data_IF_628024303185
#
_entry.id   IF_628024303185
#
_cell.length_a   1.000
_cell.length_b   1.000
_cell.length_c   1.000
_cell.angle_alpha   90.00
_cell.angle_beta   90.00
_cell.angle_gamma   90.00
#
_symmetry.space_group_name_H-M   'P 1'
#
loop_
_entity.id
_entity.type
_entity.pdbx_description
1 polymer ?
#
# COMPACT_ATOMS: atom_id res chain seq x y z
N UNK A 1 -35.38 7.10 -15.62
CA UNK A 1 -35.57 6.20 -14.48
C UNK A 1 -35.02 4.31 -15.11
N UNK A 2 -35.08 4.56 -16.37
CA UNK A 2 -34.29 3.21 -16.58
C UNK A 2 -33.28 2.84 -16.73
N UNK A 3 -32.59 3.87 -17.06
CA UNK A 3 -30.82 4.23 -16.90
C UNK A 3 -30.53 3.88 -15.20
N UNK A 4 -31.48 4.76 -14.11
CA UNK A 4 -31.00 4.42 -12.60
C UNK A 4 -31.45 3.11 -12.20
N UNK A 5 -32.42 2.16 -12.87
CA UNK A 5 -32.23 0.97 -12.22
C UNK A 5 -31.42 -0.14 -12.77
N UNK A 6 -31.13 -0.08 -14.27
CA UNK A 6 -29.76 -0.25 -14.99
C UNK A 6 -28.26 -0.59 -13.78
N UNK A 7 -28.23 1.19 -13.58
CA UNK A 7 -27.00 1.26 -12.74
C UNK A 7 -27.53 0.61 -11.30
N UNK A 8 -28.17 0.50 -10.80
CA UNK A 8 -28.88 0.02 -9.34
C UNK A 8 -28.43 -1.48 -9.34
N UNK A 9 -28.96 -2.28 -10.62
CA UNK A 9 -28.19 -3.44 -10.69
C UNK A 9 -27.09 -4.21 -10.84
N UNK A 10 -26.41 -2.70 -12.03
CA UNK A 10 -25.11 -2.92 -12.10
C UNK A 10 -24.08 -3.16 -10.69
N UNK A 11 -24.36 -2.27 -10.10
CA UNK A 11 -23.56 -2.23 -8.98
C UNK A 11 -23.77 -3.31 -7.32
N UNK A 12 -25.10 -3.66 -7.38
CA UNK A 12 -25.54 -4.70 -6.93
C UNK A 12 -24.75 -6.08 -7.22
N UNK A 13 -25.12 -6.19 -8.76
CA UNK A 13 -23.68 -7.27 -9.33
C UNK A 13 -22.84 -7.35 -9.27
N UNK A 14 -22.07 -6.12 -9.12
CA UNK A 14 -20.28 -6.07 -8.61
C UNK A 14 -20.35 -6.64 -7.19
N UNK A 15 -21.18 -6.25 -6.26
CA UNK A 15 -21.28 -6.42 -4.59
C UNK A 15 -21.67 -7.79 -4.59
N UNK A 16 -22.30 -8.77 -5.76
CA UNK A 16 -22.24 -9.70 -5.21
C UNK A 16 -21.38 -10.52 -6.05
N UNK A 17 -20.53 -9.73 -7.37
CA UNK A 17 -19.67 -10.72 -7.23
C UNK A 17 -17.91 -10.60 -6.17
N UNK A 18 -17.75 -9.74 -5.56
CA UNK A 18 -17.25 -9.60 -4.98
C UNK A 18 -17.35 -10.53 -3.62
N UNK A 19 -19.02 -10.70 -3.32
CA UNK A 19 -19.03 -11.78 -2.06
C UNK A 19 -18.64 -13.18 -2.36
N UNK A 20 -19.05 -13.74 -4.31
CA UNK A 20 -18.74 -14.77 -4.69
C UNK A 20 -17.55 -15.34 -4.74
N UNK A 21 -16.45 -14.25 -4.56
CA UNK A 21 -14.91 -14.46 -4.82
C UNK A 21 -13.98 -14.18 -3.93
N UNK A 22 -14.43 -13.32 -2.64
CA UNK A 22 -13.71 -13.35 -1.87
C UNK A 22 -13.14 -14.55 -0.94
N UNK A 23 -11.78 -14.39 -0.57
CA UNK A 23 -11.26 -15.63 -0.40
C UNK A 23 -10.91 -16.88 -0.96
N UNK A 24 -11.83 -16.87 -2.64
CA UNK A 24 -11.54 -17.81 -3.05
C UNK A 24 -10.68 -18.06 -4.60
N UNK A 25 -9.90 -17.91 -4.76
CA UNK A 25 -8.81 -18.24 -6.12
C UNK A 25 -9.31 -18.90 -6.94
N UNK A 26 -9.72 -19.94 -6.84
CA UNK A 26 -10.75 -20.61 -8.27
C UNK A 26 -11.44 -19.96 -8.35
N UNK A 27 -12.60 -19.51 -7.87
CA UNK A 27 -14.00 -18.81 -7.83
C UNK A 27 -14.09 -17.64 -8.93
N UNK A 28 -12.48 -16.58 -8.32
CA UNK A 28 -11.98 -15.20 -9.15
C UNK A 28 -11.32 -15.91 -10.27
N UNK A 29 -10.23 -17.04 -10.17
CA UNK A 29 -10.30 -17.09 -11.66
C UNK A 29 -11.17 -17.45 -12.29
N UNK A 30 -12.07 -18.14 -12.09
CA UNK A 30 -13.17 -18.61 -12.83
C UNK A 30 -14.13 -17.23 -13.43
N UNK A 31 -14.41 -16.24 -12.73
CA UNK A 31 -15.41 -14.98 -12.74
C UNK A 31 -14.04 -14.64 -13.69
N UNK A 32 -12.71 -14.02 -13.68
CA UNK A 32 -11.77 -13.52 -14.43
C UNK A 32 -11.85 -14.38 -15.92
N UNK A 33 -11.54 -15.17 -15.70
CA UNK A 33 -11.73 -16.30 -17.38
C UNK A 33 -13.51 -15.91 -18.08
N UNK A 34 -14.21 -15.91 -17.40
CA UNK A 34 -15.71 -15.50 -18.05
C UNK A 34 -15.74 -13.84 -18.11
N UNK A 35 -14.91 -13.26 -18.22
CA UNK A 35 -14.61 -11.68 -18.75
C UNK A 35 -15.17 -10.67 -17.49
N UNK A 36 -15.39 -11.07 -16.56
CA UNK A 36 -15.80 -9.85 -14.82
C UNK A 36 -14.65 -9.13 -15.04
N UNK A 37 -13.55 -9.00 -15.51
CA UNK A 37 -12.75 -7.64 -15.34
C UNK A 37 -12.85 -6.74 -16.35
N UNK A 38 -12.73 -6.90 -17.67
CA UNK A 38 -13.43 -5.83 -18.33
C UNK A 38 -14.31 -5.06 -17.94
N UNK A 39 -15.46 -5.75 -17.96
CA UNK A 39 -16.90 -5.37 -17.72
C UNK A 39 -16.89 -4.51 -16.29
N UNK A 40 -16.28 -4.52 -15.57
CA UNK A 40 -16.07 -4.16 -14.27
C UNK A 40 -15.54 -2.69 -14.33
N UNK A 41 -14.60 -2.89 -15.34
CA UNK A 41 -13.78 -1.08 -15.60
C UNK A 41 -14.81 -0.65 -16.63
N UNK A 42 -16.00 -1.26 -17.09
CA UNK A 42 -16.52 -0.52 -18.05
C UNK A 42 -17.53 0.24 -17.40
N UNK A 43 -17.74 -0.20 -16.47
CA UNK A 43 -18.74 0.06 -15.25
C UNK A 43 -17.73 1.61 -14.13
N UNK A 44 -16.83 1.69 -14.50
CA UNK A 44 -16.49 2.78 -14.27
C UNK A 44 -16.57 4.40 -14.82
N UNK A 45 -16.28 3.33 -16.34
CA UNK A 45 -16.02 4.82 -17.55
C UNK A 45 -17.09 5.62 -18.08
N UNK A 46 -18.19 4.30 -18.20
CA UNK A 46 -19.86 4.72 -18.36
C UNK A 46 -20.50 6.44 -17.22
N UNK A 47 -19.60 6.70 -16.43
CA UNK A 47 -20.24 7.42 -15.52
C UNK A 47 -19.50 8.95 -15.78
N UNK A 48 -19.93 10.01 -16.24
CA UNK A 48 -19.81 11.28 -16.47
C UNK A 48 -19.79 12.05 -15.09
N UNK A 49 -20.02 11.52 -13.77
CA UNK A 49 -19.62 11.57 -12.52
C UNK A 49 -20.05 10.24 -11.73
N UNK A 50 -18.96 9.05 -11.48
CA UNK A 50 -19.45 8.09 -11.57
C UNK A 50 -19.82 8.22 -9.73
N UNK A 51 -20.98 7.83 -8.98
CA UNK A 51 -21.47 8.03 -7.75
C UNK A 51 -20.72 7.01 -6.75
N UNK A 52 -19.93 7.87 -6.35
CA UNK A 52 -18.77 7.17 -5.13
C UNK A 52 -19.23 5.18 -4.43
N UNK A 53 -20.38 5.08 -4.30
CA UNK A 53 -20.74 3.85 -4.16
C UNK A 53 -20.46 3.08 -5.29
N UNK A 54 -21.03 3.14 -6.70
CA UNK A 54 -20.46 2.48 -7.56
C UNK A 54 -19.22 1.98 -8.15
N UNK A 55 -18.03 2.49 -7.74
CA UNK A 55 -16.85 3.36 -7.97
C UNK A 55 -16.16 2.21 -6.93
N UNK A 56 -17.16 2.32 -5.40
CA UNK A 56 -16.76 1.21 -4.17
C UNK A 56 -17.21 -0.25 -4.49
N UNK A 57 -18.01 -0.35 -5.18
CA UNK A 57 -18.39 -1.51 -5.81
C UNK A 57 -17.66 -2.45 -6.54
N UNK A 58 -17.69 -2.31 -7.81
CA UNK A 58 -16.26 -2.24 -8.65
C UNK A 58 -15.36 -2.47 -7.81
N UNK A 59 -14.41 -1.40 -7.44
CA UNK A 59 -12.94 -1.56 -6.17
C UNK A 59 -13.03 -2.75 -5.78
N UNK A 60 -13.79 -2.83 -5.28
CA UNK A 60 -14.37 -4.06 -4.06
C UNK A 60 -14.35 -5.36 -4.75
N UNK A 61 -15.40 -5.62 -6.06
CA UNK A 61 -14.97 -6.66 -7.12
C UNK A 61 -13.50 -7.20 -7.86
N UNK A 62 -12.78 -6.08 -8.20
CA UNK A 62 -11.62 -5.97 -8.79
C UNK A 62 -10.55 -6.11 -7.74
N UNK A 63 -10.62 -5.88 -6.76
CA UNK A 63 -9.83 -6.26 -5.74
C UNK A 63 -9.68 -8.02 -6.22
N UNK A 64 -11.03 -8.52 -5.19
CA UNK A 64 -11.15 -9.84 -4.82
C UNK A 64 -10.63 -10.54 -6.37
N UNK A 65 -10.94 -9.87 -7.16
CA UNK A 65 -10.85 -10.93 -8.51
C UNK A 65 -8.84 -10.54 -8.92
N UNK A 66 -8.42 -9.71 -7.99
CA UNK A 66 -6.42 -9.39 -8.10
C UNK A 66 -6.29 -10.22 -7.46
N UNK A 67 -6.73 -10.63 -5.93
CA UNK A 67 -6.22 -11.25 -4.44
C UNK A 67 -5.54 -13.02 -5.52
N UNK A 68 -4.01 -12.85 -4.52
CA UNK A 68 -3.94 -13.78 -4.76
C UNK A 68 -3.25 -14.02 -6.32
N UNK A 69 -2.79 -12.75 -7.52
CA UNK A 69 -2.61 -13.37 -8.65
C UNK A 69 -2.05 -12.28 -9.09
N UNK A 70 -0.88 -12.51 -9.61
CA UNK A 70 -0.01 -11.38 -9.97
C UNK A 70 -0.95 -11.17 -11.57
N UNK A 71 -0.86 -12.30 -12.48
CA UNK A 71 -1.59 -11.96 -13.91
C UNK A 71 -2.94 -11.51 -14.13
N UNK A 72 -3.81 -11.48 -12.75
CA UNK A 72 -5.35 -10.98 -12.46
C UNK A 72 -5.19 -10.11 -12.28
N UNK A 73 -4.13 -9.52 -11.31
CA UNK A 73 -3.63 -8.21 -11.14
C UNK A 73 -3.26 -6.87 -12.55
N UNK A 74 -2.32 -7.86 -13.02
CA UNK A 74 -1.77 -7.11 -14.28
C UNK A 74 -3.29 -6.89 -15.63
N UNK A 75 -4.16 -8.05 -15.39
CA UNK A 75 -5.11 -7.44 -16.35
C UNK A 75 -5.88 -6.74 -15.48
N UNK A 76 -6.34 -6.08 -14.06
CA UNK A 76 -6.80 -5.09 -13.76
C UNK A 76 -6.43 -4.00 -13.87
N UNK A 77 -4.95 -4.17 -13.91
CA UNK A 77 -4.12 -2.64 -14.01
C UNK A 77 -4.49 -2.05 -15.57
N UNK A 78 -4.18 -3.13 -16.15
CA UNK A 78 -4.48 -2.89 -17.75
C UNK A 78 -5.99 -2.22 -17.98
N UNK A 79 -6.92 -2.52 -17.22
CA UNK A 79 -8.30 -1.48 -17.60
C UNK A 79 -8.25 -0.07 -17.76
N UNK A 80 -6.91 0.51 -16.73
CA UNK A 80 -6.71 1.71 -16.33
C UNK A 80 -7.62 2.30 -14.91
N UNK A 81 -7.66 1.49 -14.38
CA UNK A 81 -8.46 1.17 -13.10
C UNK A 81 -7.77 2.29 -12.03
N UNK A 82 -6.34 2.45 -11.97
CA UNK A 82 -5.84 3.29 -11.13
C UNK A 82 -6.21 4.65 -10.58
N UNK A 83 -6.14 5.25 -11.97
CA UNK A 83 -6.79 6.57 -11.91
C UNK A 83 -8.12 7.13 -11.28
N UNK A 84 -9.21 6.11 -11.43
CA UNK A 84 -10.23 6.64 -10.40
C UNK A 84 -9.99 6.14 -9.20
N UNK A 85 -9.07 5.39 -8.72
CA UNK A 85 -8.73 4.66 -7.55
C UNK A 85 -8.14 5.86 -6.55
N UNK A 86 -7.39 6.64 -7.70
CA UNK A 86 -6.51 7.52 -7.02
C UNK A 86 -7.37 8.97 -6.58
N UNK A 87 -8.75 9.44 -7.86
CA UNK A 87 -9.39 10.00 -7.34
C UNK A 87 -10.40 9.87 -6.22
N UNK A 88 -10.62 8.79 -5.88
CA UNK A 88 -11.43 8.20 -4.89
C UNK A 88 -10.49 8.49 -3.73
N UNK A 89 -8.99 7.98 -3.58
CA UNK A 89 -8.32 8.74 -2.19
C UNK A 89 -7.95 10.07 -1.95
N UNK A 90 -8.48 10.51 -2.93
CA UNK A 90 -8.51 12.45 -2.69
C UNK A 90 -10.01 12.88 -2.19
N UNK A 91 -10.70 12.59 -2.99
CA UNK A 91 -12.55 12.96 -3.40
C UNK A 91 -13.41 12.21 -2.03
N UNK A 92 -12.93 11.29 -1.88
CA UNK A 92 -13.83 9.86 -1.28
C UNK A 92 -14.45 9.93 0.04
N UNK A 93 -15.26 9.57 0.42
CA UNK A 93 -15.50 9.25 1.50
C UNK A 93 -14.63 8.13 2.54
N UNK A 94 -14.48 7.77 3.50
CA UNK A 94 -13.72 7.34 4.32
C UNK A 94 -13.41 6.17 3.95
N UNK A 95 -14.86 5.50 3.68
CA UNK A 95 -14.70 4.10 2.96
C UNK A 95 -14.35 3.94 2.19
N UNK A 96 -14.69 5.03 1.16
CA UNK A 96 -14.19 4.73 -0.24
C UNK A 96 -12.76 4.76 -0.24
N UNK A 97 -12.00 5.29 0.12
CA UNK A 97 -10.69 5.73 0.63
C UNK A 97 -10.11 4.22 1.05
N UNK A 98 -10.51 3.89 2.10
CA UNK A 98 -10.00 2.46 2.93
C UNK A 98 -9.75 1.53 1.42
N UNK A 99 -11.63 1.55 0.91
CA UNK A 99 -11.59 0.71 -0.46
C UNK A 99 -10.27 1.04 -1.42
N UNK A 100 -9.93 1.85 -1.95
CA UNK A 100 -9.64 2.44 -3.28
C UNK A 100 -7.94 2.22 -2.49
N UNK A 101 -7.28 2.21 -1.17
CA UNK A 101 -6.44 1.77 -0.84
C UNK A 101 -6.03 0.00 -0.31
N UNK A 102 -6.63 -0.46 -0.41
CA UNK A 102 -7.00 -1.77 -0.11
C UNK A 102 -6.46 -2.27 -1.48
N UNK A 103 -7.31 -1.63 -2.84
CA UNK A 103 -7.36 -1.78 -3.93
C UNK A 103 -6.16 -2.06 -4.52
N UNK A 104 -5.26 -0.64 -4.38
CA UNK A 104 -4.20 -0.46 -4.69
C UNK A 104 -2.87 -1.20 -4.20
N UNK A 105 -3.12 -1.52 -2.36
CA UNK A 105 -2.19 -2.09 -1.83
C UNK A 105 -1.89 -3.80 -2.72
N UNK A 106 -3.29 -3.97 -2.75
CA UNK A 106 -3.33 -5.95 -3.78
C UNK A 106 -2.85 -5.54 -4.96
N UNK A 107 -3.05 -4.64 -6.04
CA UNK A 107 -2.54 -4.53 -7.10
C UNK A 107 -1.09 -4.62 -7.11
N UNK A 108 -0.75 -3.71 -6.18
CA UNK A 108 0.84 -3.44 -6.09
C UNK A 108 1.95 -4.49 -5.01
N UNK A 109 1.19 -5.67 -4.70
CA UNK A 109 1.86 -6.75 -4.39
C UNK A 109 2.43 -8.15 -5.25
N UNK A 110 2.03 -9.18 -4.53
CA UNK A 110 2.54 -10.47 -5.10
C UNK A 110 3.58 -10.63 -5.95
N UNK A 111 3.59 -11.50 -6.45
CA UNK A 111 3.99 -11.90 -7.88
C UNK A 111 4.77 -10.74 -8.99
N UNK A 112 5.83 -10.75 -9.17
CA UNK A 112 6.57 -9.71 -10.44
C UNK A 112 5.60 -8.19 -10.60
N UNK A 113 5.80 -7.66 -9.17
CA UNK A 113 4.80 -6.54 -9.10
C UNK A 113 5.21 -5.50 -9.86
N UNK A 114 6.32 -5.14 -10.52
CA UNK A 114 7.32 -3.88 -10.76
C UNK A 114 6.69 -2.81 -11.65
N UNK A 115 5.58 -3.61 -12.75
CA UNK A 115 4.76 -2.98 -13.58
C UNK A 115 3.79 -1.89 -13.04
N UNK A 116 2.77 -2.88 -12.21
CA UNK A 116 2.37 -2.49 -11.55
C UNK A 116 2.09 -1.37 -10.80
N UNK A 117 3.27 -1.99 -9.53
CA UNK A 117 3.98 -0.76 -8.95
C UNK A 117 4.41 0.74 -9.61
N UNK A 118 4.80 1.09 -10.98
CA UNK A 118 5.43 2.01 -12.23
C UNK A 118 3.47 2.51 -12.33
N UNK A 119 3.04 1.72 -12.60
CA UNK A 119 1.33 2.25 -13.10
C UNK A 119 0.92 3.04 -11.77
N UNK A 120 0.82 2.02 -10.64
CA UNK A 120 0.09 2.89 -10.07
C UNK A 120 0.89 4.31 -9.44
N UNK A 121 2.01 4.42 -9.20
CA UNK A 121 3.06 5.55 -9.41
C UNK A 121 2.98 6.79 -10.37
N UNK A 122 2.47 6.56 -11.40
CA UNK A 122 2.26 7.31 -12.67
C UNK A 122 1.05 7.68 -12.36
N UNK A 123 0.10 6.84 -12.13
CA UNK A 123 -1.55 7.27 -11.75
C UNK A 123 -1.66 8.38 -10.85
N UNK A 124 -0.50 8.88 -9.54
CA UNK A 124 -0.05 9.61 -8.76
C UNK A 124 -1.03 9.11 -7.44
N UNK A 125 -0.77 7.73 -6.98
CA UNK A 125 -1.01 7.65 -5.98
C UNK A 125 -0.75 7.99 -4.99
N UNK A 126 0.90 7.96 -4.99
CA UNK A 126 1.64 8.51 -3.65
C UNK A 126 1.20 9.45 -2.48
N UNK A 127 0.64 10.93 -3.21
CA UNK A 127 0.53 11.77 -2.09
C UNK A 127 -1.16 11.49 -1.46
N UNK A 128 -2.26 10.94 -2.09
CA UNK A 128 -2.75 10.68 -1.38
C UNK A 128 -2.86 9.56 -0.38
N UNK A 129 -2.14 8.71 -1.06
CA UNK A 129 -1.39 7.44 0.12
C UNK A 129 -1.07 8.24 1.27
N UNK A 130 0.05 8.82 1.03
CA UNK A 130 0.95 9.92 2.00
C UNK A 130 -0.28 10.73 3.08
N UNK A 131 -1.32 11.43 2.44
CA UNK A 131 -1.93 12.19 3.22
C UNK A 131 -3.23 11.15 4.00
N UNK A 132 -3.17 10.10 3.59
CA UNK A 132 -3.84 9.03 4.32
C UNK A 132 -3.19 8.44 5.84
N UNK A 133 -1.77 8.93 6.08
CA UNK A 133 -1.38 8.42 6.96
C UNK A 133 -0.84 9.59 7.88
N UNK A 134 -1.37 10.84 7.32
CA UNK A 134 -1.11 11.49 8.16
C UNK A 134 -2.53 12.27 9.28
N UNK A 135 -3.41 11.69 8.37
CA UNK A 135 -5.30 12.38 9.12
C UNK A 135 -5.42 11.58 10.02
N UNK A 136 -4.28 11.98 10.97
CA UNK A 136 -4.30 11.48 12.90
C UNK A 136 -6.83 11.30 13.12
N UNK A 137 -7.10 10.46 12.60
CA UNK A 137 -8.31 10.48 13.24
C UNK A 137 -9.25 10.78 12.38
N UNK A 138 -9.55 10.82 11.22
CA UNK A 138 -10.43 11.18 9.79
C UNK A 138 -10.53 9.57 9.25
N UNK A 139 -9.05 8.98 9.11
CA UNK A 139 -9.01 7.76 8.64
C UNK A 139 -8.95 6.67 9.54
N UNK A 140 -9.96 5.48 8.74
CA UNK A 140 -10.80 4.28 9.58
C UNK A 140 -9.38 3.53 9.65
N UNK A 141 -9.15 2.59 11.12
CA UNK A 141 -8.24 1.50 11.14
C UNK A 141 -7.75 1.16 9.67
N UNK A 142 -8.81 0.34 9.09
CA UNK A 142 -8.55 -0.28 7.62
C UNK A 142 -7.88 0.23 6.82
N UNK A 143 -8.54 1.79 6.47
CA UNK A 143 -7.74 2.58 5.17
C UNK A 143 -6.95 3.24 5.72
N UNK A 144 -6.27 2.87 6.99
CA UNK A 144 -5.02 3.57 7.70
C UNK A 144 -3.73 1.97 7.15
N UNK A 145 -4.20 0.82 8.02
CA UNK A 145 -3.62 0.06 7.39
C UNK A 145 -3.53 -0.35 5.66
N UNK A 146 -4.31 -0.06 4.98
CA UNK A 146 -4.62 -0.15 3.66
C UNK A 146 -3.24 0.21 2.82
N UNK A 147 -3.48 2.02 2.83
CA UNK A 147 -2.64 3.02 2.69
C UNK A 147 -1.24 2.67 3.18
N UNK A 148 -0.95 2.30 4.40
CA UNK A 148 0.20 2.09 4.67
C UNK A 148 1.21 0.73 4.26
N UNK A 149 0.11 -0.65 3.69
CA UNK A 149 0.54 -1.66 3.06
C UNK A 149 1.03 -1.62 1.52
N UNK A 150 -0.17 -0.46 1.33
CA UNK A 150 0.51 0.07 -0.63
C UNK A 150 1.44 0.68 -0.02
N UNK A 151 1.86 2.02 0.43
CA UNK A 151 3.13 2.48 0.67
C UNK A 151 4.25 1.47 0.92
N UNK A 152 4.59 0.47 2.31
CA UNK A 152 5.22 -0.11 1.30
C UNK A 152 5.55 -0.90 0.86
N UNK A 153 4.54 -1.40 0.14
CA UNK A 153 5.00 -1.79 -1.55
C UNK A 153 5.43 -1.00 -2.55
N UNK A 154 4.82 0.13 -2.78
CA UNK A 154 5.93 1.23 -3.57
C UNK A 154 7.07 1.57 -2.83
N UNK A 155 7.72 1.39 -1.79
CA UNK A 155 8.63 1.96 -1.76
C UNK A 155 9.54 0.43 -2.05
N UNK A 156 9.12 -0.57 -2.36
CA UNK A 156 10.10 -1.51 -2.85
C UNK A 156 10.64 -1.28 -4.44
N UNK A 157 11.93 -1.24 -4.80
CA UNK A 157 12.05 -0.96 -6.33
C UNK A 157 13.22 -0.46 -6.31
N UNK A 158 13.54 0.30 -7.69
CA UNK A 158 14.52 0.83 -7.94
C UNK A 158 14.42 2.40 -7.41
N UNK A 159 15.36 2.58 -7.39
CA UNK A 159 16.14 4.16 -6.73
C UNK A 159 15.44 5.32 -7.18
N UNK A 160 14.85 5.50 -8.03
CA UNK A 160 13.78 6.96 -9.03
C UNK A 160 12.49 6.43 -7.94
N UNK A 161 11.11 5.31 -8.20
CA UNK A 161 10.90 5.35 -7.34
C UNK A 161 10.81 4.98 -5.77
N UNK A 162 11.92 5.13 -5.52
CA UNK A 162 12.06 5.19 -4.01
C UNK A 162 12.11 6.68 -3.46
N UNK A 163 12.79 8.03 -4.80
CA UNK A 163 12.96 9.14 -4.54
C UNK A 163 12.03 9.23 -4.96
N UNK A 164 11.04 9.15 -5.47
CA UNK A 164 9.64 9.72 -5.83
C UNK A 164 8.48 9.38 -4.57
N UNK A 165 8.72 7.92 -3.71
CA UNK A 165 8.06 8.42 -2.53
C UNK A 165 8.47 9.39 -1.40
N UNK A 166 9.66 9.76 -1.06
CA UNK A 166 10.59 10.37 -0.32
C UNK A 166 9.54 11.40 -0.64
N UNK A 167 9.85 11.85 -1.72
CA UNK A 167 9.60 13.31 -2.12
C UNK A 167 7.17 13.76 -2.07
N UNK A 168 7.22 12.79 -2.09
CA UNK A 168 5.89 12.31 -1.88
C UNK A 168 5.71 12.28 -0.15
N UNK A 169 6.58 12.72 0.66
CA UNK A 169 6.56 13.03 2.11
C UNK A 169 6.01 12.01 2.93
N UNK A 170 6.58 10.69 2.52
CA UNK A 170 6.39 9.77 3.32
C UNK A 170 7.17 9.24 4.11
N UNK A 171 8.32 9.81 4.89
CA UNK A 171 9.21 9.37 5.43
C UNK A 171 8.87 10.11 6.86
N UNK A 172 7.76 11.44 7.62
CA UNK A 172 7.61 11.83 8.66
C UNK A 172 6.05 11.05 8.95
N UNK A 173 5.26 10.60 8.11
CA UNK A 173 4.50 9.40 8.81
C UNK A 173 4.65 8.03 9.09
N UNK A 174 5.36 7.56 8.20
CA UNK A 174 6.50 6.17 8.55
C UNK A 174 6.95 6.52 10.05
N UNK A 175 8.10 7.46 10.12
CA UNK A 175 8.41 8.24 11.40
C UNK A 175 7.73 8.04 12.75
N UNK A 176 6.16 8.69 12.59
CA UNK A 176 5.82 9.10 13.25
C UNK A 176 4.85 7.52 14.17
N UNK A 177 4.40 6.73 13.15
CA UNK A 177 3.90 5.53 13.22
C UNK A 177 4.78 4.51 14.12
N UNK A 178 6.38 4.26 13.98
CA UNK A 178 7.27 3.67 14.58
C UNK A 178 7.36 4.03 16.28
N UNK A 179 7.25 5.56 15.81
CA UNK A 179 7.48 6.26 17.44
C UNK A 179 6.40 5.98 18.61
N UNK A 180 5.34 6.17 17.74
CA UNK A 180 3.73 6.39 18.74
C UNK A 180 3.03 4.36 18.72
N UNK A 181 3.91 3.83 18.06
CA UNK A 181 3.83 2.12 18.03
C UNK A 181 2.34 1.61 18.32
N UNK A 182 1.58 2.15 18.11
CA UNK A 182 -0.11 2.06 18.61
C UNK A 182 -0.49 0.42 18.28
N UNK A 183 -0.05 0.18 17.37
CA UNK A 183 -0.28 -1.42 16.52
C UNK A 183 0.54 -2.48 16.20
N UNK A 184 1.07 -3.42 16.61
CA UNK A 184 1.98 -4.00 16.13
C UNK A 184 2.36 -4.27 14.68
N UNK A 185 1.04 -4.67 13.95
CA UNK A 185 0.97 -4.93 12.78
C UNK A 185 1.19 -3.37 12.03
N UNK A 186 0.88 -2.42 12.12
CA UNK A 186 1.24 -0.91 11.81
C UNK A 186 2.68 -0.51 11.66
N UNK A 187 2.92 -1.26 12.48
CA UNK A 187 4.61 -0.80 13.17
C UNK A 187 5.87 -1.20 12.47
N UNK A 188 5.26 -3.10 12.72
CA UNK A 188 6.06 -3.79 11.18
C UNK A 188 6.00 -3.13 9.82
N UNK A 189 4.91 -2.79 9.22
CA UNK A 189 4.48 -2.42 7.64
C UNK A 189 5.37 -1.01 7.89
N UNK A 190 5.01 -0.48 8.37
CA UNK A 190 6.09 1.15 8.60
C UNK A 190 7.69 0.90 8.49
N UNK A 191 7.82 -0.25 9.48
CA UNK A 191 9.40 -0.34 9.65
C UNK A 191 9.52 -1.41 8.39
N UNK A 192 9.22 -2.28 7.61
CA UNK A 192 9.63 -2.58 6.57
C UNK A 192 9.77 -1.82 5.28
N UNK A 193 8.84 -0.86 5.08
CA UNK A 193 8.82 0.76 3.94
C UNK A 193 9.87 1.12 4.49
N UNK A 194 10.41 1.59 5.76
CA UNK A 194 11.90 2.22 6.03
C UNK A 194 12.50 1.05 5.25
N UNK A 195 12.97 -0.06 5.70
CA UNK A 195 14.11 -1.00 4.98
C UNK A 195 14.00 -1.20 3.90
N UNK A 196 12.69 -0.89 3.13
CA UNK A 196 12.99 -0.91 1.78
C UNK A 196 13.35 0.38 0.95
N UNK A 197 13.56 1.74 2.10
CA UNK A 197 13.68 2.71 1.80
C UNK A 197 15.41 2.96 1.98
N UNK A 198 16.00 2.54 2.83
CA UNK A 198 17.47 1.97 3.26
C UNK A 198 18.22 1.35 2.74
N UNK A 199 18.13 0.93 1.06
CA UNK A 199 18.15 0.00 0.56
C UNK A 199 19.19 0.86 -0.66
N UNK A 200 20.39 0.53 -0.92
CA UNK A 200 20.94 1.30 -2.26
C UNK A 200 21.90 2.42 -1.89
N UNK A 201 20.98 3.81 -1.61
CA UNK A 201 21.75 5.13 -1.52
C UNK A 201 21.73 5.81 0.02
N UNK A 202 23.38 6.14 0.13
CA UNK A 202 23.74 6.60 1.86
C UNK A 202 22.53 7.91 1.93
N UNK A 203 22.47 8.39 1.08
CA UNK A 203 21.77 9.87 1.15
C UNK A 203 20.24 9.35 1.85
N UNK A 204 19.30 8.44 1.20
CA UNK A 204 18.35 8.00 1.84
C UNK A 204 18.44 7.22 3.13
N UNK A 205 19.66 6.71 3.16
CA UNK A 205 19.61 6.08 4.57
C UNK A 205 19.77 7.02 5.75
N UNK A 206 20.66 8.13 5.17
CA UNK A 206 20.80 9.28 6.25
C UNK A 206 19.63 10.35 6.40
N UNK A 207 18.78 10.00 5.20
CA UNK A 207 17.94 10.67 5.14
C UNK A 207 16.47 10.28 6.54
N UNK A 208 16.55 8.80 6.36
CA UNK A 208 15.47 7.40 7.41
C UNK A 208 16.46 8.01 8.79
N UNK A 209 17.74 8.27 9.18
CA UNK A 209 18.17 8.15 10.21
C UNK A 209 17.84 10.07 10.83
N UNK A 210 17.60 10.77 10.27
CA UNK A 210 17.41 12.24 10.68
C UNK A 210 16.34 12.05 10.60
N UNK A 211 15.31 11.48 10.36
CA UNK A 211 13.66 11.05 10.74
C UNK A 211 13.31 11.04 12.21
N UNK A 212 14.64 10.51 12.61
CA UNK A 212 14.49 10.23 14.06
C UNK A 212 14.21 8.66 14.38
N UNK A 213 14.25 7.81 12.96
CA UNK A 213 13.81 6.25 12.87
C UNK A 213 14.51 5.20 13.79
N UNK A 214 15.92 5.68 14.49
CA UNK A 214 16.91 4.92 15.27
C UNK A 214 16.30 4.55 16.27
N UNK A 215 16.16 5.32 17.70
CA UNK A 215 15.45 4.50 18.87
C UNK A 215 13.99 3.94 18.30
N UNK A 216 13.15 4.25 17.65
CA UNK A 216 12.11 3.20 17.73
C UNK A 216 12.46 2.17 17.27
N UNK A 217 13.28 2.00 15.81
CA UNK A 217 13.82 0.90 15.34
C UNK A 217 14.67 0.02 16.58
N UNK A 218 15.67 0.64 17.20
CA UNK A 218 16.18 -0.19 18.57
C UNK A 218 15.14 -0.85 19.37
N UNK A 219 14.11 -0.18 20.00
CA UNK A 219 12.60 -0.46 20.76
C UNK A 219 12.53 -1.72 19.89
N UNK A 220 11.85 -1.90 18.78
CA UNK A 220 11.06 -2.46 18.32
C UNK A 220 11.82 -3.79 18.49
N UNK A 221 13.19 -4.23 18.19
CA UNK A 221 14.24 -4.96 17.86
C UNK A 221 14.35 -5.93 19.22
N UNK A 222 14.54 -4.99 20.71
CA UNK A 222 14.19 -5.41 21.77
C UNK A 222 13.25 -6.24 22.37
N UNK A 223 12.06 -5.26 21.71
CA UNK A 223 10.23 -5.29 22.47
C UNK A 223 9.71 -5.76 21.72
N UNK A 224 10.32 -6.17 20.29
CA UNK A 224 8.97 -6.67 19.38
C UNK A 224 8.96 -7.88 19.41
N UNK A 225 7.61 -8.33 18.69
CA UNK A 225 7.06 -9.92 18.86
C UNK A 225 8.65 -10.52 17.39
N UNK A 226 8.30 -11.47 16.97
CA UNK A 226 9.49 -12.32 16.32
C UNK A 226 9.32 -11.74 14.73
N UNK A 227 8.31 -10.87 14.26
CA UNK A 227 8.20 -10.65 12.78
C UNK A 227 8.85 -8.98 13.16
N UNK A 228 8.16 -7.95 14.26
CA UNK A 228 8.69 -6.41 14.27
C UNK A 228 10.42 -6.91 15.07
N UNK A 229 10.89 -7.97 15.62
CA UNK A 229 12.51 -7.37 15.65
C UNK A 229 13.30 -8.15 14.39
N UNK A 230 12.57 -9.23 13.57
CA UNK A 230 13.32 -9.22 12.31
C UNK A 230 13.28 -8.82 11.53
N UNK A 231 12.09 -7.69 11.05
CA UNK A 231 11.91 -6.36 10.64
C UNK A 231 12.80 -5.59 10.65
N UNK A 232 13.08 -5.23 12.19
CA UNK A 232 13.79 -3.88 12.53
C UNK A 232 15.23 -4.07 12.18
N UNK A 233 15.62 -5.58 12.43
CA UNK A 233 17.06 -6.01 12.41
C UNK A 233 17.75 -6.11 10.89
N UNK A 234 16.73 -6.21 10.08
CA UNK A 234 16.56 -6.07 8.79
C UNK A 234 17.00 -4.58 8.32
N UNK A 235 16.25 -3.58 9.11
CA UNK A 235 16.49 -2.18 8.55
C UNK A 235 17.70 -1.41 8.96
N UNK A 236 17.80 -1.84 10.48
CA UNK A 236 19.18 -1.37 10.81
C UNK A 236 20.39 -1.88 10.05
N UNK A 237 20.21 -3.14 9.84
CA UNK A 237 21.69 -3.81 8.66
C UNK A 237 21.31 -3.00 7.61
N UNK A 238 20.66 -2.83 6.76
CA UNK A 238 20.29 -2.09 6.02
C UNK A 238 20.51 -0.47 6.17
N UNK A 239 20.61 0.15 6.76
CA UNK A 239 20.94 1.75 7.60
C UNK A 239 22.54 1.72 7.88
N UNK A 240 23.19 0.54 8.31
CA UNK A 240 24.36 0.26 8.45
C UNK A 240 25.33 0.25 7.42
N UNK A 241 24.89 -0.48 6.55
CA UNK A 241 26.01 -0.86 5.21
C UNK A 241 26.15 0.37 4.76
N UNK A 242 27.56 0.06 4.32
CA UNK A 242 28.00 1.37 3.88
C UNK A 242 28.64 2.64 4.33
N UNK A 243 28.63 2.81 5.79
CA UNK A 243 29.19 3.61 6.63
C UNK A 243 29.50 2.72 8.21
N UNK A 244 30.54 3.15 8.80
CA UNK A 244 31.93 2.72 9.71
C UNK A 244 30.94 3.64 10.74
N UNK A 245 30.57 4.79 10.68
CA UNK A 245 29.91 6.10 11.31
C UNK A 245 28.36 5.66 11.96
N UNK A 246 27.43 5.02 10.95
CA UNK A 246 26.13 4.78 10.79
C UNK A 246 26.28 3.40 11.81
N UNK A 247 26.72 2.48 11.48
CA UNK A 247 27.60 1.22 12.07
C UNK A 247 27.25 1.30 13.46
N UNK A 248 28.48 2.44 13.82
CA UNK A 248 29.22 2.94 15.19
C UNK A 248 28.18 3.03 16.63
N UNK A 249 27.17 3.79 15.43
CA UNK A 249 26.00 4.70 16.00
C UNK A 249 24.95 3.43 16.41
N UNK A 250 24.40 2.87 15.47
CA UNK A 250 23.46 1.59 15.81
C UNK A 250 23.71 0.72 17.09
N UNK A 251 25.43 0.28 17.04
CA UNK A 251 26.14 -0.31 17.84
C UNK A 251 25.48 0.81 19.40
N UNK A 252 26.15 1.34 18.86
CA UNK A 252 26.08 2.39 20.83
C UNK A 252 24.98 2.55 21.17
N UNK A 253 23.96 2.39 20.53
CA UNK A 253 21.99 2.78 20.70
C UNK A 253 21.81 1.49 21.00
N UNK A 254 22.65 0.36 21.47
CA UNK A 254 22.19 -1.04 21.81
C UNK A 254 21.90 -1.96 21.00
N UNK A 255 21.49 -1.74 19.78
CA UNK A 255 21.09 -2.52 18.31
C UNK A 255 22.43 -3.38 17.78
N UNK A 256 23.63 -3.59 18.39
CA UNK A 256 25.35 -4.16 17.87
C UNK A 256 24.62 -5.74 17.22
N UNK A 257 23.86 -6.44 18.23
CA UNK A 257 23.48 -7.68 17.91
C UNK A 257 22.79 -8.26 16.67
N UNK A 258 22.34 -6.65 16.12
CA UNK A 258 21.22 -6.17 14.96
C UNK A 258 22.02 -6.84 13.73
N UNK A 259 23.37 -6.00 13.93
CA UNK A 259 24.33 -6.11 12.87
C UNK A 259 25.23 -6.82 12.37
N UNK A 260 25.31 -8.32 13.52
CA UNK A 260 25.83 -9.51 12.92
C UNK A 260 25.07 -10.66 11.95
#
# INVERSE_FOLDING_TARGET
>A
RAAAGERSGQVEAAAALRELTIGSDARAAQAASAGAIPLLADMVEVSGSPEPYAIVAVAGALRSLAEGSGKRADKVVATGVLEPLVLLLEQGTDECCAIAAGTIRTLTGGEEPGERKAAAVSAGALEPLVHLLESSGRTSAEGFSHALGALRNLCAGPAERKGMVLRAGALAPLARILKEARCAADTVEATAALRNLATGSDDRKAMVMAAGCLPPLVRLFEEGDAEGRNEAASCLRNLAKGSEERRKLIAAAGAGQALE
#
